data_IF_908458667120
#
_entry.id   IF_908458667120
#
_cell.length_a   1.000
_cell.length_b   1.000
_cell.length_c   1.000
_cell.angle_alpha   90.00
_cell.angle_beta   90.00
_cell.angle_gamma   90.00
#
_symmetry.space_group_name_H-M   'P 1'
#
loop_
_entity.id
_entity.type
_entity.pdbx_description
1 polymer ?
#
# COMPACT_ATOMS: atom_id res chain seq x y z
N UNK A 1 -21.60 -31.04 20.22
CA UNK A 1 -21.20 -29.93 19.53
C UNK A 1 -19.26 -29.47 19.50
N UNK A 2 -19.10 -29.29 18.43
CA UNK A 2 -17.81 -29.01 18.26
C UNK A 2 -17.57 -27.50 18.93
N UNK A 3 -16.70 -27.52 19.47
CA UNK A 3 -16.41 -25.94 20.51
C UNK A 3 -16.76 -24.36 19.20
N UNK A 4 -16.54 -24.69 18.45
CA UNK A 4 -16.60 -23.66 17.78
C UNK A 4 -18.06 -23.33 17.73
N UNK A 5 -18.91 -24.22 17.37
CA UNK A 5 -20.68 -23.99 17.54
C UNK A 5 -21.27 -23.58 18.58
N UNK A 6 -20.48 -24.09 19.77
CA UNK A 6 -21.44 -23.15 21.32
C UNK A 6 -20.22 -21.59 21.03
N UNK A 7 -19.28 -21.08 21.26
CA UNK A 7 -18.53 -20.39 20.78
C UNK A 7 -19.56 -19.09 19.94
N UNK A 8 -20.02 -19.81 18.39
CA UNK A 8 -20.98 -18.68 17.28
C UNK A 8 -22.39 -18.80 17.82
N UNK A 9 -22.63 -19.74 19.49
CA UNK A 9 -24.54 -19.14 19.74
C UNK A 9 -24.53 -18.31 20.79
N UNK A 10 -22.90 -17.41 20.97
CA UNK A 10 -23.22 -16.50 22.28
C UNK A 10 -23.21 -15.33 21.98
N UNK A 11 -24.26 -14.75 22.54
CA UNK A 11 -25.32 -13.45 21.83
C UNK A 11 -23.99 -12.55 21.49
N UNK A 12 -23.03 -12.16 21.82
CA UNK A 12 -22.12 -10.79 21.36
C UNK A 12 -21.06 -11.32 20.91
N UNK A 13 -20.88 -12.49 20.11
CA UNK A 13 -20.04 -13.26 19.41
C UNK A 13 -19.79 -12.08 17.84
N UNK A 14 -20.91 -11.98 16.88
CA UNK A 14 -20.79 -11.52 16.24
C UNK A 14 -19.93 -10.11 16.19
N UNK A 15 -20.40 -9.07 16.95
CA UNK A 15 -19.54 -7.65 16.90
C UNK A 15 -18.50 -7.75 17.79
N UNK A 16 -17.87 -8.95 17.90
CA UNK A 16 -16.43 -9.10 18.90
C UNK A 16 -15.41 -10.00 17.51
N UNK A 17 -16.00 -10.20 16.93
CA UNK A 17 -15.56 -10.54 16.06
C UNK A 17 -14.99 -9.80 14.99
N UNK A 18 -16.09 -9.11 14.14
CA UNK A 18 -16.02 -7.78 13.52
C UNK A 18 -14.95 -6.65 14.23
N UNK A 19 -14.80 -6.93 15.12
CA UNK A 19 -13.71 -5.98 15.76
C UNK A 19 -12.35 -6.58 15.89
N UNK A 20 -12.32 -7.66 16.32
CA UNK A 20 -11.36 -8.76 15.98
C UNK A 20 -10.68 -8.34 14.83
N UNK A 21 -11.40 -8.79 13.95
CA UNK A 21 -11.01 -8.93 11.93
C UNK A 21 -10.31 -6.80 11.77
N UNK A 22 -11.14 -6.12 12.22
CA UNK A 22 -11.14 -4.88 12.16
C UNK A 22 -9.60 -4.79 12.59
N UNK A 23 -9.61 -4.86 14.08
CA UNK A 23 -8.22 -5.06 14.68
C UNK A 23 -6.90 -5.38 14.36
N UNK A 24 -6.86 -6.60 13.61
CA UNK A 24 -5.73 -7.09 12.94
C UNK A 24 -6.02 -6.95 11.34
N UNK A 25 -6.95 -6.07 10.80
CA UNK A 25 -6.64 -6.18 9.34
C UNK A 25 -6.87 -7.77 8.36
N UNK A 26 -7.78 -9.02 8.72
CA UNK A 26 -7.98 -9.88 8.14
C UNK A 26 -8.62 -9.89 7.01
N UNK A 27 -8.79 -10.21 6.21
CA UNK A 27 -9.44 -10.12 4.81
C UNK A 27 -9.93 -11.32 5.20
N UNK A 28 -11.16 -11.53 4.66
CA UNK A 28 -11.91 -13.17 4.54
C UNK A 28 -11.39 -13.81 3.61
N UNK A 29 -11.20 -15.09 3.57
CA UNK A 29 -11.68 -16.19 2.78
C UNK A 29 -13.22 -16.24 1.89
N UNK A 30 -13.52 -16.91 0.72
CA UNK A 30 -14.88 -16.99 0.76
C UNK A 30 -15.76 -18.40 1.45
N UNK A 31 -14.93 -18.76 1.92
CA UNK A 31 -15.78 -19.81 3.04
C UNK A 31 -15.48 -18.82 4.72
N UNK A 32 -15.07 -18.01 5.05
CA UNK A 32 -15.09 -17.47 5.99
C UNK A 32 -16.46 -16.42 5.81
N UNK A 33 -16.43 -15.44 4.72
CA UNK A 33 -17.89 -14.97 4.06
C UNK A 33 -19.45 -16.10 4.45
N UNK A 34 -18.51 -16.89 4.13
CA UNK A 34 -20.11 -17.61 3.74
C UNK A 34 -20.07 -17.98 5.53
N UNK A 35 -19.50 -18.27 6.55
CA UNK A 35 -19.85 -18.32 7.93
C UNK A 35 -20.38 -17.27 8.56
N UNK A 36 -20.38 -15.81 7.91
CA UNK A 36 -20.59 -14.85 8.25
C UNK A 36 -21.74 -14.63 8.24
N UNK A 37 -22.34 -15.11 6.72
CA UNK A 37 -23.76 -14.69 5.84
C UNK A 37 -24.49 -16.01 6.59
N UNK A 38 -24.10 -17.03 7.61
CA UNK A 38 -25.15 -17.91 8.26
C UNK A 38 -24.91 -17.54 9.77
N UNK A 39 -24.00 -16.77 9.95
CA UNK A 39 -24.07 -16.08 11.37
C UNK A 39 -24.76 -14.98 11.81
N UNK A 40 -24.85 -13.77 10.88
CA UNK A 40 -25.64 -12.90 10.76
C UNK A 40 -27.08 -13.02 11.21
N UNK A 41 -27.72 -13.45 10.51
CA UNK A 41 -28.98 -13.58 11.26
C UNK A 41 -29.49 -14.19 12.65
N UNK A 42 -29.11 -14.63 13.23
CA UNK A 42 -29.08 -15.32 14.15
C UNK A 42 -28.62 -14.09 15.56
N UNK A 43 -27.88 -13.15 14.98
CA UNK A 43 -27.80 -11.66 16.12
C UNK A 43 -28.27 -10.91 14.98
N UNK A 44 -29.10 -10.76 14.88
CA UNK A 44 -30.08 -9.54 14.11
C UNK A 44 -29.56 -8.53 13.16
N UNK A 45 -28.56 -9.34 12.19
CA UNK A 45 -28.46 -8.48 11.33
C UNK A 45 -28.22 -9.16 9.89
N UNK A 46 -28.18 -8.38 8.66
CA UNK A 46 -28.01 -8.71 7.17
C UNK A 46 -26.96 -8.44 6.67
N UNK A 47 -26.62 -9.42 5.67
CA UNK A 47 -25.54 -9.62 5.22
C UNK A 47 -25.80 -9.75 3.91
N UNK A 48 -25.22 -8.81 2.76
CA UNK A 48 -25.22 -8.84 1.57
C UNK A 48 -24.02 -8.80 0.57
N UNK A 49 -23.73 -9.87 -0.21
CA UNK A 49 -22.61 -9.70 -0.85
C UNK A 49 -22.80 -8.16 -2.04
N UNK A 50 -20.88 -7.80 -2.25
CA UNK A 50 -21.20 -6.77 -2.78
C UNK A 50 -19.84 -6.29 -3.80
N UNK A 51 -19.83 -5.58 -4.45
CA UNK A 51 -18.66 -4.68 -5.17
C UNK A 51 -18.40 -3.26 -4.46
N UNK A 52 -17.31 -2.63 -4.74
CA UNK A 52 -17.12 -1.55 -4.44
C UNK A 52 -16.58 -0.55 -5.35
N UNK A 53 -17.40 0.41 -5.81
CA UNK A 53 -17.22 1.37 -6.87
C UNK A 53 -15.74 2.12 -7.04
N UNK A 54 -15.14 2.58 -7.95
CA UNK A 54 -13.63 3.18 -7.91
C UNK A 54 -14.04 4.53 -7.21
N UNK A 55 -14.95 5.35 -6.31
CA UNK A 55 -15.18 6.32 -5.80
C UNK A 55 -15.10 5.54 -4.54
N UNK A 56 -15.00 4.27 -4.09
CA UNK A 56 -15.09 3.83 -2.68
C UNK A 56 -16.49 3.83 -2.30
N UNK A 57 -17.48 3.58 -2.82
CA UNK A 57 -18.89 3.46 -2.48
C UNK A 57 -19.83 1.70 -2.82
N UNK A 58 -20.09 1.06 -1.77
CA UNK A 58 -20.61 -0.41 -2.16
C UNK A 58 -21.65 -0.36 -2.86
N UNK A 59 -21.71 -1.31 -3.48
CA UNK A 59 -22.92 -1.25 -4.37
C UNK A 59 -24.27 -2.08 -3.72
N UNK A 60 -24.10 -2.46 -2.65
CA UNK A 60 -25.03 -3.19 -2.01
C UNK A 60 -25.84 -2.30 -0.86
N UNK A 61 -25.09 -1.43 -0.04
CA UNK A 61 -25.65 -0.38 0.67
C UNK A 61 -25.51 1.09 0.54
N UNK A 62 -24.91 1.50 -0.93
CA UNK A 62 -24.88 2.87 -1.19
C UNK A 62 -23.97 3.66 -0.37
N UNK A 63 -23.60 3.34 0.25
CA UNK A 63 -22.33 3.83 1.35
C UNK A 63 -21.08 4.12 0.93
N UNK A 64 -20.28 5.35 1.51
CA UNK A 64 -18.87 4.94 1.00
C UNK A 64 -18.27 3.94 2.32
N UNK A 65 -17.32 3.68 1.95
CA UNK A 65 -16.28 2.87 2.72
C UNK A 65 -15.44 3.83 3.50
N UNK A 66 -14.83 3.51 4.44
CA UNK A 66 -14.07 4.92 5.75
C UNK A 66 -13.09 4.85 4.74
N UNK A 67 -12.38 6.00 4.70
CA UNK A 67 -10.91 6.40 4.33
C UNK A 67 -9.70 5.67 4.95
N UNK A 68 -8.90 5.15 4.39
CA UNK A 68 -7.58 4.94 4.78
C UNK A 68 -7.08 6.15 5.43
N UNK A 69 -5.89 5.62 6.90
CA UNK A 69 -5.92 7.48 7.20
C UNK A 69 -4.54 6.48 7.66
N UNK A 70 -3.17 7.38 7.79
CA UNK A 70 -1.64 6.92 8.22
C UNK A 70 -1.67 7.91 9.41
N UNK A 71 -1.87 7.72 10.62
CA UNK A 71 -1.12 8.67 11.51
C UNK A 71 0.30 9.39 11.69
N UNK A 72 0.28 10.70 11.88
CA UNK A 72 1.74 10.67 12.02
C UNK A 72 2.81 9.57 13.26
N UNK A 73 2.08 8.92 14.08
CA UNK A 73 2.34 8.06 15.13
C UNK A 73 2.72 6.88 14.36
N UNK A 74 1.92 6.27 13.38
CA UNK A 74 2.07 4.81 12.38
C UNK A 74 3.09 5.10 12.10
N UNK A 75 3.18 6.25 11.16
CA UNK A 75 4.37 6.76 10.06
C UNK A 75 5.82 6.74 10.58
N UNK A 76 5.49 7.44 12.08
CA UNK A 76 7.13 7.34 12.32
C UNK A 76 7.55 6.25 13.18
N UNK A 77 6.27 4.99 13.54
CA UNK A 77 7.13 3.91 13.96
C UNK A 77 7.64 2.87 13.07
N UNK A 78 6.62 3.44 11.45
CA UNK A 78 7.25 2.63 10.02
C UNK A 78 8.72 3.29 9.70
N UNK A 79 8.40 4.47 9.65
CA UNK A 79 10.08 5.23 9.63
C UNK A 79 10.72 4.41 10.46
N UNK A 80 10.80 4.60 11.13
CA UNK A 80 12.00 4.22 12.30
C UNK A 80 11.73 2.45 12.36
N UNK A 81 11.66 1.64 12.06
CA UNK A 81 11.75 0.35 11.36
C UNK A 81 12.57 0.24 10.27
N UNK A 82 12.42 0.91 9.66
CA UNK A 82 12.87 0.84 8.24
C UNK A 82 14.71 1.53 7.81
N UNK A 83 14.48 2.75 9.25
CA UNK A 83 15.91 3.52 9.04
C UNK A 83 16.44 2.93 10.32
N UNK A 84 15.77 2.10 11.40
CA UNK A 84 16.89 1.71 12.16
C UNK A 84 18.30 0.84 11.93
N UNK A 85 19.19 1.58 12.20
CA UNK A 85 20.51 0.46 11.37
C UNK A 85 20.32 -0.84 12.02
N UNK A 86 19.53 -1.33 13.04
CA UNK A 86 19.67 -2.49 13.31
C UNK A 86 18.87 -3.79 12.47
N UNK A 87 17.61 -2.46 11.82
CA UNK A 87 17.00 -3.19 10.45
C UNK A 87 17.64 -3.25 9.31
N UNK A 88 18.39 -2.27 8.71
CA UNK A 88 19.20 -1.90 7.96
C UNK A 88 20.31 -3.25 8.08
N UNK A 89 21.03 -3.26 9.08
CA UNK A 89 22.15 -3.76 9.56
C UNK A 89 21.57 -5.59 9.39
N UNK A 90 20.41 -6.30 9.54
CA UNK A 90 20.25 -7.78 9.69
C UNK A 90 20.01 -8.00 8.31
N UNK A 91 19.20 -7.78 7.50
CA UNK A 91 19.18 -7.94 6.01
C UNK A 91 18.66 -6.79 5.06
N UNK A 92 18.54 -5.56 5.10
CA UNK A 92 17.58 -5.19 4.12
C UNK A 92 18.55 -4.47 2.73
N UNK A 93 19.73 -4.16 3.07
CA UNK A 93 20.65 -3.94 2.07
C UNK A 93 21.91 -5.06 2.05
N UNK A 94 21.51 -6.08 2.48
CA UNK A 94 22.79 -7.45 2.31
C UNK A 94 23.56 -7.36 1.32
N UNK A 95 22.96 -6.85 -0.14
CA UNK A 95 23.52 -7.20 -1.29
C UNK A 95 24.09 -5.89 -1.84
N UNK A 96 24.09 -4.73 -0.82
CA UNK A 96 24.86 -3.68 -0.98
C UNK A 96 26.12 -3.39 -0.22
N UNK A 97 27.45 -2.54 -0.60
CA UNK A 97 28.89 -2.35 -0.18
C UNK A 97 28.22 -0.92 0.95
N UNK A 98 29.21 -1.16 1.98
CA UNK A 98 29.29 -0.19 3.09
C UNK A 98 29.32 1.20 2.78
N UNK A 99 30.41 1.51 1.26
CA UNK A 99 31.07 2.59 0.86
C UNK A 99 29.42 3.07 -0.08
N UNK A 100 28.63 1.96 -0.56
CA UNK A 100 27.53 2.31 -1.57
C UNK A 100 26.57 3.05 -0.66
N UNK A 101 26.49 2.56 0.20
CA UNK A 101 25.22 2.59 1.48
C UNK A 101 25.46 4.01 2.13
N UNK A 102 26.80 4.33 2.38
CA UNK A 102 27.14 5.71 2.86
C UNK A 102 27.16 7.18 2.08
N UNK A 103 27.81 6.38 0.21
CA UNK A 103 27.68 7.40 -0.76
C UNK A 103 25.88 8.18 -0.43
N UNK A 104 25.13 6.73 -0.91
CA UNK A 104 23.78 7.11 -0.54
C UNK A 104 23.09 7.70 0.39
N UNK A 105 23.87 7.74 1.45
CA UNK A 105 23.47 8.65 2.38
C UNK A 105 24.04 10.16 2.52
N UNK A 106 24.68 10.09 2.22
CA UNK A 106 25.45 11.55 1.89
C UNK A 106 24.97 12.35 0.78
N UNK A 107 24.45 11.19 -0.46
CA UNK A 107 23.52 11.93 -1.43
C UNK A 107 22.24 12.16 -0.92
N UNK A 108 21.53 11.90 -0.19
CA UNK A 108 20.05 11.95 0.53
C UNK A 108 20.21 13.12 1.46
N UNK A 109 21.28 13.51 1.89
CA UNK A 109 21.79 14.87 2.65
C UNK A 109 21.41 15.80 2.04
N UNK A 110 21.87 15.77 0.77
CA UNK A 110 22.08 16.96 -0.65
C UNK A 110 20.57 17.03 -1.17
N UNK A 111 20.06 16.43 -1.15
CA UNK A 111 18.82 16.12 -2.17
C UNK A 111 17.23 16.37 -1.31
N UNK A 112 17.47 15.66 -0.06
CA UNK A 112 16.00 15.67 0.89
C UNK A 112 15.49 16.96 1.08
N UNK A 113 14.52 17.02 1.77
CA UNK A 113 13.32 16.67 1.35
C UNK A 113 12.63 16.39 -0.27
N UNK A 114 12.21 15.29 -0.56
CA UNK A 114 11.65 15.10 -2.01
C UNK A 114 9.74 14.98 -2.40
N UNK A 115 9.25 15.55 -3.24
CA UNK A 115 8.23 14.69 -2.78
C UNK A 115 7.31 13.56 -3.69
N UNK A 116 8.32 13.23 -4.51
CA UNK A 116 8.34 11.63 -5.18
C UNK A 116 9.56 11.50 -5.33
N UNK A 117 9.53 9.79 -5.08
CA UNK A 117 10.69 8.77 -5.74
C UNK A 117 10.47 7.75 -6.80
N UNK A 118 11.36 7.90 -7.44
CA UNK A 118 10.90 6.70 -9.02
C UNK A 118 11.82 5.94 -8.53
N UNK A 119 11.12 4.30 -8.93
CA UNK A 119 11.83 3.63 -9.13
C UNK A 119 12.11 3.47 -10.81
N UNK A 120 13.02 3.88 -10.57
CA UNK A 120 14.00 3.78 -12.66
C UNK A 120 13.52 2.80 -13.31
N UNK A 121 14.19 1.58 -12.56
CA UNK A 121 14.47 0.12 -13.42
C UNK A 121 12.94 -0.66 -13.13
N UNK A 122 12.17 -0.07 -12.16
CA UNK A 122 11.17 -1.20 -12.25
C UNK A 122 10.12 -0.46 -13.73
N UNK A 123 10.25 1.16 -13.33
CA UNK A 123 9.27 1.99 -14.25
C UNK A 123 9.45 1.75 -15.74
N UNK A 124 10.91 1.63 -15.87
CA UNK A 124 11.68 1.22 -17.47
C UNK A 124 10.89 -0.32 -17.85
N UNK A 125 10.81 -1.24 -16.78
CA UNK A 125 10.02 -2.58 -17.35
C UNK A 125 8.84 -2.70 -17.35
N UNK A 126 8.43 -1.69 -16.77
CA UNK A 126 6.51 -1.68 -16.87
C UNK A 126 6.37 -2.80 -18.03
N UNK A 127 6.15 -2.74 -19.66
CA UNK A 127 6.56 -4.36 -20.53
C UNK A 127 7.01 -3.74 -21.41
N UNK A 128 7.95 -5.03 -21.64
CA UNK A 128 8.87 -5.12 -22.89
C UNK A 128 7.76 -5.10 -24.32
N UNK A 129 6.99 -5.31 -24.05
CA UNK A 129 5.57 -5.09 -25.43
C UNK A 129 4.89 -3.95 -25.54
N UNK A 130 4.84 -3.13 -24.45
CA UNK A 130 4.44 -1.88 -24.53
C UNK A 130 5.23 -0.78 -24.70
N UNK A 131 6.50 -0.57 -24.51
CA UNK A 131 7.42 0.05 -24.53
C UNK A 131 8.89 -0.60 -25.29
N UNK A 132 8.93 -0.67 -26.47
CA UNK A 132 10.73 -0.81 -26.54
C UNK A 132 11.76 0.18 -25.91
N UNK A 133 11.06 1.33 -24.92
CA UNK A 133 12.43 2.07 -24.80
C UNK A 133 12.32 2.60 -23.31
N UNK A 134 12.24 1.85 -22.49
CA UNK A 134 12.41 2.21 -20.94
C UNK A 134 12.95 3.68 -20.61
N UNK A 135 13.88 3.99 -20.83
CA UNK A 135 14.24 5.62 -20.53
C UNK A 135 13.04 6.50 -21.09
N UNK A 136 12.66 6.40 -22.44
CA UNK A 136 11.04 6.95 -22.59
C UNK A 136 9.93 6.87 -21.20
N UNK A 137 9.89 5.83 -21.26
CA UNK A 137 9.08 6.30 -19.95
C UNK A 137 9.62 6.30 -18.89
N UNK A 138 10.60 6.19 -18.33
CA UNK A 138 11.33 6.97 -17.12
C UNK A 138 10.89 8.57 -17.50
N UNK A 139 11.31 9.44 -18.86
CA UNK A 139 10.67 10.69 -18.69
C UNK A 139 9.83 10.74 -18.62
N UNK A 140 8.69 10.19 -19.62
CA UNK A 140 7.33 10.77 -19.63
C UNK A 140 6.86 10.67 -17.88
N UNK A 141 7.27 9.64 -16.82
CA UNK A 141 6.58 9.63 -15.46
C UNK A 141 7.49 11.09 -14.96
N UNK A 142 8.90 11.15 -15.03
CA UNK A 142 9.34 12.38 -14.79
C UNK A 142 8.67 13.74 -15.38
N UNK A 143 8.27 13.25 -16.38
CA UNK A 143 7.81 14.94 -17.12
C UNK A 143 6.64 15.15 -16.55
N UNK A 144 5.51 14.22 -16.52
CA UNK A 144 4.16 14.42 -15.24
C UNK A 144 4.52 14.62 -13.82
N UNK A 145 5.01 14.18 -12.79
CA UNK A 145 5.50 15.26 -11.78
C UNK A 145 6.38 16.68 -12.03
N UNK A 146 7.20 16.61 -13.27
CA UNK A 146 7.70 17.88 -13.66
C UNK A 146 6.60 19.01 -13.76
N UNK A 147 5.78 18.07 -14.11
CA UNK A 147 4.07 19.58 -14.57
C UNK A 147 3.38 19.73 -13.20
N UNK A 148 3.84 18.69 -12.56
CA UNK A 148 3.07 19.17 -11.34
C UNK A 148 4.12 19.75 -10.26
N UNK A 149 4.87 20.39 -10.67
CA UNK A 149 5.88 21.12 -9.73
C UNK A 149 6.93 20.24 -8.29
N UNK A 150 6.80 19.46 -8.69
CA UNK A 150 7.05 18.04 -8.02
C UNK A 150 8.73 18.40 -7.78
N UNK A 151 9.43 18.15 -6.74
CA UNK A 151 10.86 17.51 -6.44
C UNK A 151 10.47 15.82 -6.64
N UNK A 152 11.72 15.50 -7.29
CA UNK A 152 11.56 14.15 -7.73
C UNK A 152 13.31 13.49 -7.51
N UNK A 153 13.08 12.46 -7.42
CA UNK A 153 14.18 11.96 -6.85
C UNK A 153 13.89 10.64 -8.08
N UNK A 154 14.74 9.71 -8.78
CA UNK A 154 14.94 8.55 -9.04
C UNK A 154 16.34 7.73 -8.54
N UNK A 155 15.46 6.48 -7.81
CA UNK A 155 16.43 5.65 -7.62
C UNK A 155 16.81 5.11 -8.81
N UNK A 156 17.81 4.07 -9.60
CA UNK A 156 18.08 3.11 -10.50
C UNK A 156 19.47 2.60 -10.74
N UNK A 157 19.64 2.44 -11.68
CA UNK A 157 20.99 1.81 -11.99
C UNK A 157 21.89 2.23 -12.82
N UNK A 158 23.54 1.53 -12.26
CA UNK A 158 24.73 2.18 -13.23
C UNK A 158 24.22 1.94 -14.51
N UNK A 159 23.45 0.93 -14.97
CA UNK A 159 23.72 0.62 -16.52
C UNK A 159 22.58 1.08 -17.06
N UNK A 160 21.49 1.93 -16.41
CA UNK A 160 20.84 2.97 -17.03
C UNK A 160 21.96 4.37 -17.61
N UNK A 161 22.81 4.27 -16.97
CA UNK A 161 23.84 5.73 -17.88
C UNK A 161 24.20 5.09 -19.32
N UNK A 162 23.98 3.78 -19.89
CA UNK A 162 24.17 3.84 -20.76
C UNK A 162 22.60 3.47 -22.12
N UNK A 163 21.25 3.92 -21.23
CA UNK A 163 20.44 4.34 -21.66
C UNK A 163 20.44 5.72 -22.74
N UNK A 164 19.34 5.75 -23.50
CA UNK A 164 19.48 6.80 -24.13
C UNK A 164 19.35 8.17 -23.78
N UNK A 165 20.90 8.84 -24.24
CA UNK A 165 20.85 10.08 -23.85
C UNK A 165 20.07 10.85 -23.84
N UNK A 166 19.31 11.03 -25.12
CA UNK A 166 18.77 12.68 -24.69
C UNK A 166 17.41 12.06 -23.65
N UNK A 167 16.37 10.96 -23.58
CA UNK A 167 15.72 10.95 -22.17
C UNK A 167 15.88 11.01 -21.21
N UNK A 168 18.01 10.77 -20.76
CA UNK A 168 17.77 10.44 -19.74
C UNK A 168 18.71 11.71 -19.49
N UNK A 169 19.19 12.37 -20.44
CA UNK A 169 19.55 14.24 -20.08
C UNK A 169 18.28 14.76 -19.56
N UNK A 170 16.68 14.87 -20.09
CA UNK A 170 15.91 15.07 -19.41
C UNK A 170 15.59 14.65 -18.25
N UNK A 171 15.80 13.55 -17.67
CA UNK A 171 15.53 13.15 -16.09
C UNK A 171 16.79 13.59 -15.64
N UNK A 172 17.74 13.67 -15.82
CA UNK A 172 19.03 14.11 -14.94
C UNK A 172 18.75 15.52 -14.90
N UNK A 173 18.05 16.69 -15.94
CA UNK A 173 18.09 17.95 -15.45
C UNK A 173 16.68 18.49 -15.07
N UNK A 174 15.91 17.30 -14.55
CA UNK A 174 14.58 17.67 -13.73
C UNK A 174 14.54 16.58 -12.64
N UNK A 175 15.49 16.17 -12.27
CA UNK A 175 15.18 15.43 -10.82
C UNK A 175 16.92 14.82 -10.38
N UNK A 176 16.68 14.84 -9.28
CA UNK A 176 18.08 14.32 -8.62
C UNK A 176 18.44 12.57 -8.98
N UNK A 177 18.86 12.12 -9.06
CA UNK A 177 18.96 10.89 -9.66
C UNK A 177 20.65 9.96 -8.92
N UNK A 178 20.06 8.73 -8.15
CA UNK A 178 21.02 8.31 -7.39
C UNK A 178 20.72 6.68 -8.47
N UNK A 179 22.34 6.51 -8.99
CA UNK A 179 22.47 4.96 -9.45
C UNK A 179 23.68 4.04 -8.69
N UNK A 180 22.25 3.27 -8.13
CA UNK A 180 22.86 2.10 -7.56
C UNK A 180 23.91 1.31 -8.41
N UNK A 181 24.45 0.32 -7.75
CA UNK A 181 25.51 -1.04 -8.37
C UNK A 181 24.45 -1.75 -9.21
N UNK A 182 24.67 -2.87 -10.04
CA UNK A 182 23.76 -3.29 -10.68
C UNK A 182 23.92 -4.98 -9.46
N UNK A 183 24.50 -5.21 -8.72
CA UNK A 183 24.48 -6.07 -7.86
C UNK A 183 23.16 -6.07 -6.62
N UNK A 184 22.93 -4.86 -6.37
CA UNK A 184 22.21 -4.58 -5.37
C UNK A 184 20.67 -4.61 -5.61
N UNK A 185 19.69 -4.61 -4.35
CA UNK A 185 18.60 -4.41 -4.48
C UNK A 185 17.76 -2.66 -4.76
N UNK A 186 17.01 -2.64 -5.58
CA UNK A 186 16.20 -0.94 -5.96
C UNK A 186 15.69 -0.61 -5.06
N UNK A 187 14.72 -1.78 -4.54
CA UNK A 187 13.50 -1.47 -3.08
C UNK A 187 14.11 -0.83 -2.26
N UNK A 188 15.02 -1.48 -1.11
CA UNK A 188 15.41 -0.45 -0.39
C UNK A 188 15.55 0.85 -0.22
N UNK A 189 16.96 1.28 -1.01
CA UNK A 189 17.10 2.63 -1.79
C UNK A 189 15.39 3.40 -2.01
N UNK A 190 14.85 3.20 -2.90
CA UNK A 190 13.57 3.37 -3.10
C UNK A 190 12.89 4.02 -1.80
N UNK A 191 12.51 2.80 -0.92
CA UNK A 191 11.59 2.76 0.30
C UNK A 191 12.31 3.83 1.36
N UNK A 192 14.01 3.30 1.80
CA UNK A 192 14.85 4.65 2.44
C UNK A 192 14.70 5.82 2.01
N UNK A 193 14.49 5.90 0.79
CA UNK A 193 14.41 7.48 0.67
C UNK A 193 12.75 7.84 0.99
N UNK A 194 11.96 7.37 0.29
CA UNK A 194 10.56 7.86 0.66
C UNK A 194 10.42 8.44 2.23
N UNK A 195 10.80 6.87 2.93
CA UNK A 195 10.12 7.16 4.40
C UNK A 195 11.12 8.30 4.91
N UNK A 196 12.32 8.53 4.61
CA UNK A 196 13.30 9.61 5.00
C UNK A 196 12.41 11.25 4.79
N UNK A 197 12.01 10.88 3.85
CA UNK A 197 11.57 12.52 2.76
C UNK A 197 10.56 12.89 3.76
N UNK A 198 9.57 12.02 4.33
CA UNK A 198 8.73 12.22 5.06
C UNK A 198 6.98 11.40 4.66
N UNK A 199 5.94 11.94 5.49
CA UNK A 199 4.73 11.33 5.37
C UNK A 199 4.13 11.23 4.10
N UNK A 200 4.45 12.58 3.56
CA UNK A 200 4.10 13.09 2.60
C UNK A 200 4.19 12.40 1.27
N UNK A 201 5.53 12.01 1.12
CA UNK A 201 6.00 11.58 -0.20
C UNK A 201 5.52 10.31 -0.29
N UNK A 202 5.25 10.47 -2.26
CA UNK A 202 4.80 9.36 -2.59
C UNK A 202 6.23 8.78 -3.62
N UNK A 203 5.54 7.40 -3.76
CA UNK A 203 6.82 6.71 -4.95
C UNK A 203 5.91 6.03 -6.05
N UNK A 204 6.76 5.60 -7.15
CA UNK A 204 6.48 5.20 -8.14
C UNK A 204 7.16 3.79 -8.48
N UNK A 205 6.16 2.84 -8.49
CA UNK A 205 6.79 1.27 -8.22
C UNK A 205 5.82 0.48 -8.94
N UNK A 206 5.94 -0.56 -9.85
CA UNK A 206 4.73 -1.76 -9.72
C UNK A 206 5.12 -2.89 -8.92
N UNK A 207 6.71 -2.58 -8.22
CA UNK A 207 6.81 -3.86 -7.29
C UNK A 207 5.74 -4.17 -5.76
N UNK A 208 5.45 -4.80 -5.43
CA UNK A 208 4.34 -4.78 -4.70
C UNK A 208 5.17 -5.04 -2.59
N UNK A 209 6.55 -5.00 -2.77
CA UNK A 209 7.07 -5.27 -1.47
C UNK A 209 7.17 -6.18 -0.29
N UNK A 210 6.58 -6.78 -0.56
CA UNK A 210 5.95 -8.70 -0.23
C UNK A 210 6.92 -8.73 0.48
N UNK A 211 8.44 -8.69 0.20
CA UNK A 211 9.64 -9.11 0.97
C UNK A 211 10.07 -8.39 2.00
N UNK A 212 9.86 -6.66 1.79
CA UNK A 212 10.53 -5.90 2.54
C UNK A 212 9.26 -5.61 3.99
N UNK A 213 8.19 -5.79 3.26
CA UNK A 213 6.75 -5.83 4.32
C UNK A 213 7.28 -7.52 5.56
N UNK A 214 7.56 -8.44 4.76
CA UNK A 214 8.17 -9.75 5.44
C UNK A 214 9.07 -9.69 6.67
N UNK A 215 10.11 -8.24 6.08
CA UNK A 215 11.18 -8.40 6.77
C UNK A 215 10.76 -7.44 8.26
N UNK A 216 9.82 -6.74 8.46
CA UNK A 216 9.27 -6.16 9.26
C UNK A 216 8.47 -6.49 10.72
N UNK A 217 8.66 -8.38 10.83
CA UNK A 217 8.39 -9.12 11.57
C UNK A 217 6.83 -8.95 12.72
N UNK A 218 6.52 -7.53 12.65
CA UNK A 218 5.58 -7.20 13.32
C UNK A 218 4.65 -7.00 12.56
N UNK A 219 2.95 -8.43 12.77
CA UNK A 219 1.51 -7.84 11.91
C UNK A 219 1.29 -7.14 12.37
N UNK A 220 1.87 -5.62 13.30
CA UNK A 220 1.01 -4.42 13.51
C UNK A 220 2.25 -3.60 12.57
N UNK A 221 3.09 -3.67 12.51
CA UNK A 221 4.43 -2.99 11.45
C UNK A 221 3.81 -3.42 10.08
N UNK A 222 3.52 -4.43 9.89
CA UNK A 222 3.21 -5.14 8.32
C UNK A 222 1.65 -4.54 7.62
N UNK A 223 1.03 -4.38 8.62
CA UNK A 223 -0.41 -3.71 8.56
C UNK A 223 0.01 -1.93 7.89
N UNK A 224 0.45 -1.57 8.96
CA UNK A 224 1.19 -0.13 8.80
C UNK A 224 1.96 0.34 7.68
N UNK A 225 2.63 -0.61 7.14
CA UNK A 225 3.16 -0.24 5.78
C UNK A 225 2.24 -0.55 4.98
N UNK A 226 1.60 -1.73 4.72
CA UNK A 226 0.10 -1.55 3.72
C UNK A 226 -0.54 -0.60 3.83
N UNK A 227 -1.12 0.39 4.50
CA UNK A 227 -1.71 1.72 4.84
C UNK A 227 -1.07 2.21 4.30
N UNK A 228 0.20 2.81 4.71
CA UNK A 228 1.47 3.78 3.33
C UNK A 228 1.47 3.50 2.54
N UNK A 229 1.67 2.02 2.22
CA UNK A 229 1.89 2.10 0.82
C UNK A 229 0.77 2.11 -0.32
N UNK A 230 -0.46 1.93 0.37
CA UNK A 230 -1.79 1.83 -0.10
C UNK A 230 -2.09 3.70 -0.34
N UNK A 231 -1.32 4.64 0.21
CA UNK A 231 -1.62 6.22 0.34
C UNK A 231 -0.49 6.96 -0.63
N UNK A 232 0.49 5.94 -0.94
CA UNK A 232 2.11 6.62 -1.31
C UNK A 232 2.40 5.88 -2.63
N UNK A 233 1.79 4.45 -2.94
CA UNK A 233 2.32 4.20 -4.17
C UNK A 233 1.72 3.94 -5.23
N UNK A 234 2.19 5.59 -6.37
CA UNK A 234 1.67 5.55 -8.17
C UNK A 234 2.24 4.05 -8.52
N UNK A 235 1.19 3.25 -9.28
CA UNK A 235 1.43 2.28 -10.57
C UNK A 235 1.73 2.70 -11.70
N UNK A 236 3.39 2.09 -12.42
CA UNK A 236 3.14 2.98 -13.86
C UNK A 236 2.66 1.68 -14.48
N UNK A 237 1.28 1.63 -15.69
CA UNK A 237 0.26 0.88 -16.57
C UNK A 237 1.44 0.88 -17.81
N UNK A 238 1.30 1.98 -18.85
CA UNK A 238 1.72 2.05 -19.94
C UNK A 238 1.96 3.40 -20.68
N UNK A 239 2.21 3.76 -21.82
CA UNK A 239 2.47 4.95 -22.64
C UNK A 239 1.23 5.24 -23.08
N UNK A 240 0.26 6.11 -22.76
CA UNK A 240 -1.10 6.91 -23.12
C UNK A 240 -1.21 6.51 -24.67
N UNK A 241 -3.03 6.37 -24.71
CA UNK A 241 -3.08 6.56 -26.12
C UNK A 241 -2.34 7.16 -27.17
N UNK A 242 -2.00 9.04 -26.33
CA UNK A 242 -1.31 9.65 -27.31
C UNK A 242 0.03 9.67 -27.71
N UNK A 243 0.82 8.28 -27.04
CA UNK A 243 1.89 8.17 -27.29
C UNK A 243 2.97 9.45 -26.79
N UNK A 244 2.49 9.91 -26.13
CA UNK A 244 3.43 11.39 -25.38
C UNK A 244 2.80 11.95 -23.89
N UNK A 245 2.36 10.72 -23.22
CA UNK A 245 2.10 10.72 -21.95
C UNK A 245 2.07 9.08 -21.17
N UNK A 246 1.96 8.85 -19.63
CA UNK A 246 2.23 7.60 -19.12
C UNK A 246 1.04 7.70 -18.48
N UNK A 247 0.26 6.51 -18.22
CA UNK A 247 -0.80 6.14 -17.61
C UNK A 247 -0.27 5.76 -16.59
N UNK A 248 -0.53 6.67 -15.56
CA UNK A 248 -0.41 6.06 -14.13
C UNK A 248 -1.40 5.80 -13.20
N UNK A 249 -1.73 4.40 -12.23
CA UNK A 249 -2.54 4.56 -11.31
C UNK A 249 -1.90 5.13 -9.90
N UNK A 250 -3.03 6.25 -9.42
CA UNK A 250 -2.97 6.94 -8.57
C UNK A 250 -2.82 6.17 -7.23
N UNK A 251 -2.36 6.29 -6.06
CA UNK A 251 -2.51 6.09 -4.37
C UNK A 251 -3.86 5.85 -4.27
N UNK A 252 -4.55 5.05 -3.62
CA UNK A 252 -6.14 4.78 -3.16
C UNK A 252 -6.24 5.30 -1.92
N UNK A 253 -6.84 6.00 -1.23
CA UNK A 253 -7.78 6.12 0.40
C UNK A 253 -9.09 5.01 0.67
N UNK A 254 -8.76 4.32 -0.78
CA UNK A 254 -10.19 3.43 -0.32
C UNK A 254 -9.55 2.55 1.05
N UNK A 255 -10.21 2.33 2.30
CA UNK A 255 -10.02 0.97 3.13
C UNK A 255 -10.45 0.02 2.57
N UNK A 256 -8.99 -0.92 2.16
CA UNK A 256 -9.16 -2.23 1.40
C UNK A 256 -9.22 -3.75 3.24
N UNK A 257 -9.38 -2.95 4.37
CA UNK A 257 -9.46 -3.53 5.83
C UNK A 257 -10.88 -3.62 6.04
N UNK A 258 -11.38 -4.68 6.90
CA UNK A 258 -12.41 -4.91 7.75
C UNK A 258 -12.69 -3.38 8.73
N UNK A 259 -14.01 -2.85 8.62
CA UNK A 259 -13.95 -1.43 8.37
C UNK A 259 -15.88 -1.45 8.92
N UNK A 260 -15.96 -0.50 10.37
CA UNK A 260 -17.74 0.00 10.58
C UNK A 260 -17.52 1.47 9.41
N UNK A 261 -18.57 1.86 9.31
CA UNK A 261 -18.92 3.03 8.18
C UNK A 261 -19.74 3.83 9.75
N UNK A 262 -19.55 5.34 9.64
CA UNK A 262 -20.31 5.85 10.27
C UNK A 262 -21.78 5.74 10.75
N UNK A 263 -22.38 5.02 9.17
CA UNK A 263 -23.91 4.67 9.50
C UNK A 263 -23.81 3.42 9.76
N UNK A 264 -22.76 2.60 10.47
CA UNK A 264 -23.40 1.30 11.13
C UNK A 264 -22.99 0.30 10.38
N UNK A 265 -22.89 0.53 9.51
CA UNK A 265 -22.58 -0.78 7.83
C UNK A 265 -21.30 -1.25 8.44
N UNK A 266 -20.36 -2.65 8.26
CA UNK A 266 -19.57 -3.32 8.57
C UNK A 266 -19.45 -3.33 6.68
N UNK A 267 -18.36 -3.48 6.37
CA UNK A 267 -17.52 -3.63 5.01
C UNK A 267 -16.50 -4.67 5.09
N UNK A 268 -16.50 -6.07 4.28
CA UNK A 268 -15.11 -7.10 4.71
C UNK A 268 -15.04 -7.66 3.90
N UNK A 269 -13.42 -6.95 2.83
CA UNK A 269 -13.21 -7.36 2.00
C UNK A 269 -13.32 -9.13 1.93
N UNK A 270 -13.46 -9.67 0.67
CA UNK A 270 -13.52 -11.03 0.47
C UNK A 270 -12.38 -11.24 -0.40
N UNK A 271 -11.31 -12.39 -0.59
CA UNK A 271 -10.46 -12.82 -0.99
C UNK A 271 -11.01 -14.31 -1.47
N UNK A 272 -10.50 -14.02 -2.60
CA UNK A 272 -11.22 -15.48 -3.42
C UNK A 272 -9.54 -16.36 -3.51
N UNK A 273 -9.67 -17.81 -3.83
CA UNK A 273 -8.70 -18.46 -3.42
C UNK A 273 -7.60 -18.60 -4.50
N UNK A 274 -8.06 -17.88 -6.19
CA UNK A 274 -7.16 -17.28 -7.07
C UNK A 274 -6.59 -16.36 -6.95
N UNK A 275 -7.09 -15.57 -5.57
CA UNK A 275 -6.07 -14.34 -5.16
C UNK A 275 -5.36 -14.55 -3.86
N UNK A 276 -4.98 -15.38 -3.36
CA UNK A 276 -4.51 -16.08 -2.25
C UNK A 276 -2.96 -15.46 -2.04
N UNK A 277 -2.15 -15.05 -2.78
CA UNK A 277 -0.90 -13.78 -3.24
C UNK A 277 -1.43 -12.39 -3.45
N UNK A 278 -2.42 -12.47 -3.73
CA UNK A 278 -2.55 -10.67 -3.30
C UNK A 278 -3.34 -10.18 -2.41
N UNK A 279 -2.29 -9.12 -1.97
CA UNK A 279 -2.52 -8.10 -0.69
C UNK A 279 -3.82 -7.34 -1.01
N UNK A 280 -4.38 -7.14 0.32
CA UNK A 280 -5.92 -6.21 0.29
C UNK A 280 -5.79 -5.13 -0.61
N UNK A 281 -4.57 -4.35 0.03
CA UNK A 281 -4.70 -3.15 -0.52
C UNK A 281 -4.13 -2.59 -2.76
N UNK A 282 -3.84 -4.11 -3.05
CA UNK A 282 -3.86 -4.61 -4.34
C UNK A 282 -4.52 -5.01 -5.56
N UNK A 283 -5.88 -5.67 -4.42
CA UNK A 283 -6.76 -6.63 -5.07
C UNK A 283 -7.72 -5.92 -6.26
N UNK A 284 -8.20 -6.37 -7.42
CA UNK A 284 -8.80 -5.53 -8.00
C UNK A 284 -10.05 -4.78 -7.60
N UNK A 285 -10.18 -3.94 -8.05
CA UNK A 285 -11.86 -3.44 -8.19
C UNK A 285 -13.03 -4.24 -8.26
N UNK A 286 -12.67 -5.50 -8.87
CA UNK A 286 -13.30 -6.75 -9.10
C UNK A 286 -13.90 -7.49 -7.71
N UNK A 287 -12.77 -7.21 -6.88
CA UNK A 287 -12.87 -8.10 -5.10
C UNK A 287 -14.18 -7.93 -4.41
N UNK A 288 -14.52 -9.20 -4.07
CA UNK A 288 -15.74 -9.50 -3.35
C UNK A 288 -15.66 -8.33 -2.40
N UNK A 289 -17.07 -8.23 -1.70
CA UNK A 289 -17.12 -7.45 -0.50
C UNK A 289 -18.11 -8.45 0.17
N UNK A 290 -17.86 -8.34 1.76
CA UNK A 290 -19.18 -8.69 2.80
C UNK A 290 -19.86 -7.50 2.76
N UNK A 291 -21.17 -6.92 2.73
CA UNK A 291 -21.83 -5.85 3.63
C UNK A 291 -22.52 -6.28 4.45
N UNK A 292 -22.11 -6.03 5.91
CA UNK A 292 -23.13 -6.31 6.89
C UNK A 292 -23.93 -5.10 7.81
N UNK A 293 -25.30 -5.22 7.39
CA UNK A 293 -26.03 -3.60 8.55
C UNK A 293 -26.67 -4.84 9.61
N UNK A 294 -25.86 -4.10 11.01
CA UNK A 294 -26.40 -4.42 12.12
C UNK A 294 -27.74 -3.65 12.04
N UNK A 295 -29.03 -4.59 12.75
CA UNK A 295 -30.53 -3.73 12.60
C UNK A 295 -30.20 -3.25 13.97
N UNK A 296 -30.13 -1.64 14.19
CA UNK A 296 -30.43 -0.96 14.64
C UNK A 296 -30.42 -1.15 16.42
N UNK A 297 -28.72 -1.44 16.67
CA UNK A 297 -28.33 -1.08 18.28
C UNK A 297 -27.51 0.02 18.16
N UNK A 298 -27.71 1.34 18.74
CA UNK A 298 -26.62 1.88 18.53
C UNK A 298 -25.47 1.15 19.68
N UNK A 299 -23.82 1.28 18.74
CA UNK A 299 -23.21 0.72 19.51
C UNK A 299 -22.35 2.42 20.33
N UNK A 300 -23.16 3.03 21.38
CA UNK A 300 -22.42 3.83 22.04
C UNK A 300 -20.84 2.95 22.04
N UNK A 301 -20.29 4.08 21.50
CA UNK A 301 -18.52 4.45 21.76
C UNK A 301 -18.71 4.45 23.34
N UNK A 302 -17.69 2.90 23.70
CA UNK A 302 -17.30 3.09 24.68
C UNK A 302 -16.52 3.50 24.93
N UNK A 303 -16.33 4.81 25.49
CA UNK A 303 -15.41 5.69 25.79
C UNK A 303 -15.00 5.14 27.37
N UNK A 304 -14.19 4.41 27.48
CA UNK A 304 -12.87 4.06 28.73
C UNK A 304 -12.22 2.76 28.01
N UNK A 305 -10.56 3.38 28.33
CA UNK A 305 -9.72 3.84 29.14
C UNK A 305 -8.57 5.01 28.69
N UNK A 306 -8.79 5.87 28.93
CA UNK A 306 -7.71 6.96 29.06
C UNK A 306 -8.07 7.71 30.69
N UNK A 307 -7.58 6.58 31.68
CA UNK A 307 -7.34 6.97 33.43
C UNK A 307 -7.02 5.56 33.88
N UNK A 308 -5.55 5.45 34.26
CA UNK A 308 -5.22 5.43 35.45
C UNK A 308 -4.12 4.01 34.77
N UNK A 309 -3.00 4.67 35.27
CA UNK A 309 -1.33 4.48 35.51
C UNK A 309 -0.68 4.35 34.24
#
# INVERSE_FOLDING_TARGET
>A
PKLYEIVLKQKNILPQLLRWLERHGIILTVESAEVFMRLAPSHGAKTKSSLVSRKGSCKACRRSLEPSRLTPEDFELLRSAFLDPVLVGRDVFQKTSPEELNSFHKFLEKVLPVDVVLDGLNIAYVSKKLSPNGAKLLRFVTSHFVSEGRKILVVGRKHMDRWSTNEMNYVKSNASVFLAENTSEDDPFLLYAALKSGIGTKFVSRDRMTSHRFLLGQPHLRRIFSKWQALHQYHPLHIAEDGNTVALRPPSNIAREPHQTSANAWHLPVMDHSQTNVEGHLQDETAPWLCLSLSNVPFQRLKEHQKNV
#
